data_IF_128604920967
#
_entry.id   IF_128604920967
#
_cell.length_a   1.000
_cell.length_b   1.000
_cell.length_c   1.000
_cell.angle_alpha   90.00
_cell.angle_beta   90.00
_cell.angle_gamma   90.00
#
_symmetry.space_group_name_H-M   'P 1'
#
loop_
_entity.id
_entity.type
_entity.pdbx_description
1 polymer ?
#
# COMPACT_ATOMS: atom_id res chain seq x y z
N UNK A 1 -1.30 17.45 -0.41
CA UNK A 1 -2.73 17.04 -0.35
C UNK A 1 -3.12 18.41 0.73
N UNK A 2 -3.31 19.70 0.14
CA UNK A 2 -4.45 20.64 0.99
C UNK A 2 -5.39 20.36 1.86
N UNK A 3 -5.41 21.07 2.83
CA UNK A 3 -7.06 20.93 3.57
C UNK A 3 -7.70 21.58 3.10
N UNK A 4 -8.21 22.39 2.03
CA UNK A 4 -8.91 22.90 1.18
C UNK A 4 -9.71 21.42 0.18
N UNK A 5 -9.09 20.78 -0.10
CA UNK A 5 -9.29 19.48 -0.68
C UNK A 5 -10.68 18.69 0.12
N UNK A 6 -10.11 18.66 1.79
CA UNK A 6 -11.29 17.83 2.43
C UNK A 6 -12.74 18.65 2.59
N UNK A 7 -11.74 20.08 3.02
CA UNK A 7 -13.33 20.39 3.33
C UNK A 7 -14.41 21.17 2.29
N UNK A 8 -13.59 21.18 0.63
CA UNK A 8 -14.54 21.09 -0.57
C UNK A 8 -15.05 19.53 -0.73
N UNK A 9 -14.97 18.47 -0.07
CA UNK A 9 -15.76 17.10 -1.00
C UNK A 9 -16.22 17.04 -0.32
N UNK A 10 -15.62 17.06 1.24
CA UNK A 10 -16.55 16.26 2.53
C UNK A 10 -18.05 16.69 2.64
N UNK A 11 -18.66 17.97 1.89
CA UNK A 11 -19.55 18.59 1.88
C UNK A 11 -20.94 17.76 1.13
N UNK A 12 -20.18 17.17 -0.29
CA UNK A 12 -20.63 15.90 -0.91
C UNK A 12 -20.75 14.33 -0.51
N UNK A 13 -19.99 14.08 0.31
CA UNK A 13 -19.67 12.88 0.80
C UNK A 13 -21.30 12.60 1.35
N UNK A 14 -22.07 11.46 0.87
CA UNK A 14 -23.49 11.39 1.45
C UNK A 14 -23.13 10.67 3.01
N UNK A 15 -24.18 10.79 3.93
CA UNK A 15 -23.72 10.72 5.39
C UNK A 15 -23.95 9.40 5.79
N UNK A 16 -23.74 8.16 5.00
CA UNK A 16 -23.81 6.80 4.61
C UNK A 16 -21.99 6.46 4.66
N UNK A 17 -21.42 7.44 3.96
CA UNK A 17 -19.71 7.19 4.08
C UNK A 17 -18.89 7.46 5.32
N UNK A 18 -18.93 7.96 6.36
CA UNK A 18 -18.35 8.75 7.34
C UNK A 18 -18.00 7.68 7.98
N UNK A 19 -19.06 6.56 8.44
CA UNK A 19 -19.14 5.64 9.33
C UNK A 19 -18.05 4.73 8.97
N UNK A 20 -18.10 4.10 7.63
CA UNK A 20 -17.08 3.59 6.99
C UNK A 20 -15.72 3.55 6.71
N UNK A 21 -15.63 4.98 6.40
CA UNK A 21 -14.50 5.77 5.69
C UNK A 21 -13.27 5.18 7.11
N UNK A 22 -13.58 5.78 8.64
CA UNK A 22 -12.74 5.92 9.57
C UNK A 22 -12.30 4.63 10.31
N UNK A 23 -12.91 3.31 9.95
CA UNK A 23 -12.76 2.30 10.37
C UNK A 23 -11.85 1.53 9.03
N UNK A 24 -12.05 1.80 7.45
CA UNK A 24 -11.18 1.58 6.45
C UNK A 24 -10.05 2.18 6.43
N UNK A 25 -9.65 3.16 7.10
CA UNK A 25 -8.48 3.71 6.93
C UNK A 25 -7.24 3.29 8.55
N UNK A 26 -8.30 2.64 9.15
CA UNK A 26 -7.45 2.30 10.07
C UNK A 26 -7.52 0.40 10.11
N UNK A 27 -8.14 -0.34 9.38
CA UNK A 27 -8.00 -1.20 9.03
C UNK A 27 -6.62 -1.61 7.82
N UNK A 28 -7.15 -0.46 6.87
CA UNK A 28 -5.88 -0.01 5.77
C UNK A 28 -4.49 0.17 5.81
N UNK A 29 -4.60 0.62 7.71
CA UNK A 29 -3.05 1.34 8.49
C UNK A 29 -2.29 -0.24 8.66
N UNK A 30 -3.28 -0.76 9.28
CA UNK A 30 -3.02 -2.25 9.82
C UNK A 30 -2.52 -3.11 8.54
N UNK A 31 -3.58 -3.04 7.96
CA UNK A 31 -2.92 -4.01 6.54
C UNK A 31 -1.84 -3.66 5.83
N UNK A 32 -1.47 -2.13 5.70
CA UNK A 32 0.12 -1.21 4.98
C UNK A 32 0.94 -2.05 6.12
N UNK A 33 0.86 -2.20 7.85
CA UNK A 33 1.86 -2.24 8.52
C UNK A 33 2.15 -3.91 8.25
N UNK A 34 1.30 -4.62 8.25
CA UNK A 34 1.32 -6.47 8.27
C UNK A 34 1.88 -6.64 6.69
N UNK A 35 1.43 -5.92 5.91
CA UNK A 35 2.18 -6.47 4.56
C UNK A 35 3.38 -5.93 4.23
N UNK A 36 3.69 -4.89 4.00
CA UNK A 36 5.17 -4.12 4.55
C UNK A 36 5.76 -4.65 5.10
N UNK A 37 5.76 -5.01 6.55
CA UNK A 37 6.81 -5.88 7.55
C UNK A 37 7.12 -6.91 6.81
N UNK A 38 6.27 -7.82 6.55
CA UNK A 38 6.06 -9.13 5.72
C UNK A 38 7.22 -8.70 4.35
N UNK A 39 6.97 -8.25 3.20
CA UNK A 39 7.42 -7.95 2.08
C UNK A 39 8.27 -7.50 2.13
N UNK A 40 8.58 -6.59 2.73
CA UNK A 40 9.82 -5.36 2.50
C UNK A 40 10.99 -5.28 3.49
N UNK A 41 10.45 -6.16 4.72
CA UNK A 41 10.84 -6.50 6.31
C UNK A 41 11.55 -7.47 6.21
N UNK A 42 11.10 -8.49 5.54
CA UNK A 42 11.49 -9.75 5.89
C UNK A 42 11.88 -10.41 4.37
N UNK A 43 10.56 -11.01 3.25
CA UNK A 43 10.86 -11.07 2.56
C UNK A 43 11.78 -10.55 1.07
N UNK A 44 11.93 -9.35 1.30
CA UNK A 44 13.08 -8.47 -0.22
C UNK A 44 14.48 -8.59 1.69
N UNK A 45 14.91 -8.26 2.19
CA UNK A 45 15.55 -8.62 3.06
C UNK A 45 16.26 -9.81 2.37
N UNK A 46 15.71 -11.13 2.67
CA UNK A 46 15.88 -12.79 2.43
C UNK A 46 16.20 -12.60 0.89
N UNK A 47 15.79 -12.24 0.04
CA UNK A 47 16.06 -11.94 -1.47
C UNK A 47 17.65 -11.27 -1.55
N UNK A 48 17.37 -10.12 -0.64
CA UNK A 48 18.88 -9.33 -0.57
C UNK A 48 20.10 -10.35 -0.35
N UNK A 49 20.00 -11.24 0.65
CA UNK A 49 20.93 -12.76 0.63
C UNK A 49 21.52 -13.03 -0.23
N UNK A 50 20.63 -13.71 -1.25
CA UNK A 50 21.32 -13.73 -2.85
C UNK A 50 21.49 -13.34 -3.65
N UNK A 51 20.59 -12.28 -4.01
CA UNK A 51 19.83 -10.81 -5.20
C UNK A 51 20.86 -9.90 -4.86
N UNK A 52 20.90 -9.08 -6.15
CA UNK A 52 21.20 -7.69 -6.23
C UNK A 52 19.59 -7.32 -5.24
N UNK A 53 20.25 -5.30 -5.08
CA UNK A 53 18.85 -4.99 -4.28
C UNK A 53 17.84 -4.92 -5.68
N UNK A 54 18.20 -4.67 -6.53
CA UNK A 54 17.09 -4.58 -7.75
C UNK A 54 15.89 -5.83 -8.08
N UNK A 55 16.74 -6.95 -7.57
CA UNK A 55 16.66 -8.55 -8.19
C UNK A 55 15.36 -8.46 -7.13
N UNK A 56 15.78 -8.32 -5.80
CA UNK A 56 15.15 -8.41 -4.68
C UNK A 56 13.90 -7.51 -4.33
N UNK A 57 13.92 -6.24 -4.70
CA UNK A 57 12.81 -5.15 -5.25
C UNK A 57 11.76 -5.93 -5.84
N UNK A 58 12.14 -6.52 -7.37
CA UNK A 58 11.48 -7.11 -8.45
C UNK A 58 10.59 -8.64 -7.88
N UNK A 59 11.35 -8.95 -7.07
CA UNK A 59 11.02 -10.46 -6.25
C UNK A 59 10.32 -10.29 -5.30
N UNK A 60 10.14 -9.58 -4.58
CA UNK A 60 8.93 -9.26 -3.44
C UNK A 60 7.93 -8.07 -3.73
N UNK A 61 8.50 -7.60 -4.63
CA UNK A 61 7.32 -7.17 -5.31
C UNK A 61 6.07 -8.11 -6.54
N UNK A 62 6.95 -8.88 -6.95
CA UNK A 62 6.01 -9.51 -7.57
C UNK A 62 4.76 -11.19 -6.85
N UNK A 63 5.83 -11.22 -5.61
CA UNK A 63 5.29 -11.84 -4.87
C UNK A 63 3.88 -11.28 -4.02
N UNK A 64 4.38 -10.04 -4.16
CA UNK A 64 3.02 -8.92 -3.14
C UNK A 64 1.89 -9.11 -4.24
N UNK A 65 2.14 -8.81 -6.10
CA UNK A 65 1.02 -8.96 -6.75
C UNK A 65 0.76 -9.85 -7.09
N UNK A 66 1.30 -11.23 -6.78
CA UNK A 66 0.63 -12.66 -6.76
C UNK A 66 -0.22 -12.56 -5.60
N UNK A 67 0.58 -12.13 -4.40
CA UNK A 67 -0.64 -12.25 -3.45
C UNK A 67 -2.26 -12.06 -3.28
N UNK A 68 -2.60 -10.85 -3.95
CA UNK A 68 -3.02 -9.73 -4.89
C UNK A 68 -4.44 -10.45 -5.65
N UNK A 69 -3.82 -11.37 -6.32
CA UNK A 69 -4.26 -12.22 -7.51
C UNK A 69 -5.64 -13.13 -7.10
N UNK A 70 -5.79 -13.66 -6.32
CA UNK A 70 -7.11 -13.79 -5.86
C UNK A 70 -8.27 -13.07 -4.99
N UNK A 71 -7.99 -11.81 -5.13
CA UNK A 71 -8.85 -10.76 -5.44
C UNK A 71 -9.43 -10.28 -6.75
N UNK A 72 -9.15 -10.26 -7.79
CA UNK A 72 -9.08 -10.75 -9.18
C UNK A 72 -7.54 -10.50 -9.62
N UNK A 73 -7.38 -10.77 -11.20
CA UNK A 73 -6.30 -11.04 -12.01
C UNK A 73 -6.45 -9.49 -12.39
N UNK A 74 -6.70 -8.79 -11.94
CA UNK A 74 -6.44 -6.80 -12.27
C UNK A 74 -5.45 -6.62 -11.00
N UNK A 75 -5.59 -7.32 -9.55
CA UNK A 75 -5.21 -6.91 -8.50
C UNK A 75 -3.55 -7.36 -9.10
N UNK A 76 -3.11 -8.28 -9.94
CA UNK A 76 -1.76 -8.77 -10.28
C UNK A 76 -1.22 -6.96 -10.27
N UNK A 77 -1.71 -5.73 -10.61
CA UNK A 77 -1.11 -4.31 -10.83
C UNK A 77 -0.82 -4.04 -9.50
N UNK A 78 -0.89 -4.21 -8.27
CA UNK A 78 -0.26 -4.10 -7.07
C UNK A 78 1.42 -4.64 -6.83
N UNK A 79 1.84 -5.04 -7.87
CA UNK A 79 3.48 -5.43 -8.49
C UNK A 79 4.14 -3.77 -8.55
N UNK A 80 3.23 -3.00 -9.34
CA UNK A 80 3.47 -1.69 -9.69
C UNK A 80 4.36 -0.87 -8.40
N UNK A 81 2.95 -0.50 -7.55
CA UNK A 81 2.98 0.14 -6.27
C UNK A 81 4.19 -0.81 -5.54
N UNK A 82 4.22 -1.70 -5.57
CA UNK A 82 5.09 -2.64 -5.19
C UNK A 82 6.83 -2.55 -4.69
N UNK A 83 7.18 -1.77 -6.55
CA UNK A 83 8.81 -1.74 -6.82
C UNK A 83 8.94 -0.12 -6.29
N UNK A 84 7.88 0.47 -6.07
CA UNK A 84 8.38 2.35 -5.53
C UNK A 84 8.19 1.95 -4.29
N UNK A 85 7.70 0.41 -2.98
CA UNK A 85 7.76 0.71 -2.02
C UNK A 85 8.87 -0.29 -1.58
N UNK A 86 9.59 -1.15 -2.34
CA UNK A 86 10.71 -1.63 -1.96
C UNK A 86 11.88 -0.90 -2.44
N UNK A 87 11.76 0.49 -3.43
CA UNK A 87 12.57 1.71 -3.59
C UNK A 87 12.60 2.47 -2.30
N UNK A 88 11.57 2.65 -1.91
CA UNK A 88 11.03 4.01 -0.60
C UNK A 88 12.22 2.50 0.57
N UNK A 89 11.90 1.52 1.03
CA UNK A 89 12.27 0.42 2.00
C UNK A 89 13.81 0.53 1.64
N UNK A 90 14.74 0.69 0.50
CA UNK A 90 15.77 0.21 0.16
C UNK A 90 17.01 1.91 0.34
N UNK A 91 15.90 2.70 0.12
CA UNK A 91 16.51 4.57 0.44
C UNK A 91 16.54 4.43 1.46
N UNK A 92 15.95 4.12 2.54
CA UNK A 92 15.34 4.71 3.63
C UNK A 92 16.25 3.55 5.01
N UNK A 93 16.32 2.13 4.85
CA UNK A 93 16.77 1.45 5.43
C UNK A 93 15.80 0.91 6.36
N UNK A 94 14.20 1.57 6.28
CA UNK A 94 13.27 1.16 7.14
C UNK A 94 12.12 0.92 6.65
N UNK A 95 11.03 0.28 6.69
CA UNK A 95 9.98 -0.38 6.20
C UNK A 95 8.52 0.93 6.38
N UNK A 96 8.92 2.03 7.21
CA UNK A 96 8.18 2.77 7.16
C UNK A 96 7.79 3.82 6.40
N UNK A 97 8.95 4.29 5.48
CA UNK A 97 8.45 5.21 4.43
C UNK A 97 7.52 4.12 3.70
N UNK A 98 7.63 2.72 2.92
CA UNK A 98 6.80 2.16 2.49
C UNK A 98 5.35 1.78 3.46
N UNK A 99 5.23 1.74 4.91
CA UNK A 99 3.81 1.74 5.18
C UNK A 99 3.03 2.86 4.85
N UNK A 100 3.89 4.18 4.71
CA UNK A 100 3.25 5.91 4.52
C UNK A 100 2.66 5.47 3.38
N UNK A 101 3.53 5.23 2.28
CA UNK A 101 3.28 5.16 1.35
C UNK A 101 2.23 4.68 0.91
N UNK A 102 2.05 3.17 0.88
CA UNK A 102 1.03 1.87 1.05
C UNK A 102 -0.27 2.92 1.88
N UNK A 103 -0.25 2.84 2.69
CA UNK A 103 -1.34 3.64 3.53
C UNK A 103 -1.96 4.82 3.21
N UNK A 104 -1.33 5.62 2.11
CA UNK A 104 -1.86 6.97 2.03
C UNK A 104 -2.58 6.73 0.34
N UNK A 105 -2.09 5.27 -0.28
CA UNK A 105 -2.39 4.86 -1.53
C UNK A 105 -4.04 4.40 -1.21
N UNK A 106 -4.31 3.64 0.00
CA UNK A 106 -5.32 2.84 0.50
C UNK A 106 -6.24 3.82 1.01
N UNK A 107 -6.12 4.68 1.94
CA UNK A 107 -6.60 5.90 2.49
C UNK A 107 -7.27 6.46 0.47
N UNK A 108 -6.41 7.12 -0.14
CA UNK A 108 -6.87 7.41 -1.81
C UNK A 108 -7.94 6.50 -2.35
N UNK A 109 -7.58 5.02 -2.26
CA UNK A 109 -8.79 4.17 -2.82
C UNK A 109 -10.01 4.30 -1.92
N UNK A 110 -10.18 4.26 -0.47
CA UNK A 110 -10.60 4.24 -0.19
C UNK A 110 -12.17 5.45 -0.49
N UNK A 111 -11.45 6.71 -0.62
CA UNK A 111 -11.96 7.93 -0.76
C UNK A 111 -12.25 7.90 -1.87
N UNK A 112 -11.74 7.49 -3.32
CA UNK A 112 -12.81 7.72 -4.70
C UNK A 112 -13.09 6.64 -5.39
N UNK A 113 -12.89 5.61 -4.73
CA UNK A 113 -13.88 3.84 -4.68
C UNK A 113 -13.77 3.11 -3.70
N UNK A 114 -15.19 3.79 -2.71
CA UNK A 114 -15.32 2.98 -1.34
C UNK A 114 -16.61 1.73 -1.58
N UNK A 115 -16.66 1.21 -3.02
CA UNK A 115 -17.55 0.35 -3.64
C UNK A 115 -16.44 -1.09 -4.19
N UNK A 116 -15.30 -0.59 -4.73
CA UNK A 116 -14.62 -1.58 -5.04
C UNK A 116 -14.40 -2.25 -3.80
#
# INVERSE_FOLDING_TARGET
MTFISLFFFARYLPPWHVERILPGILSGLAAAVAEETFFRGWLQTLFAEKYSEWKSILFASFFFGLAHIFQSPAAMLAFFPGIIMGLLRSRHGTVFSAILFHWFGNIWSIWFYPHL
#
